data_IF_684078472494
#
_entry.id   IF_684078472494
#
_cell.length_a   1.000
_cell.length_b   1.000
_cell.length_c   1.000
_cell.angle_alpha   90.00
_cell.angle_beta   90.00
_cell.angle_gamma   90.00
#
_symmetry.space_group_name_H-M   'P 1'
#
loop_
_entity.id
_entity.type
_entity.pdbx_description
1 polymer ?
#
# COMPACT_ATOMS: atom_id res chain seq x y z
N UNK A 1 13.27 -11.94 -13.34
CA UNK A 1 14.56 -11.19 -13.04
C UNK A 1 13.83 -11.16 -11.62
N UNK A 2 14.59 -11.39 -10.81
CA UNK A 2 14.08 -11.10 -9.05
C UNK A 2 14.70 -9.74 -8.95
N UNK A 3 13.35 -8.74 -7.75
CA UNK A 3 13.44 -7.73 -7.67
C UNK A 3 13.82 -7.39 -5.91
N UNK A 4 13.86 -6.28 -5.19
CA UNK A 4 14.75 -6.11 -4.36
C UNK A 4 12.41 -5.75 -3.69
N UNK A 5 12.88 -6.15 -2.35
CA UNK A 5 11.62 -6.52 -1.61
C UNK A 5 11.51 -4.65 -1.19
N UNK A 6 12.21 -4.13 -0.92
CA UNK A 6 12.43 -2.47 -0.85
C UNK A 6 12.36 -2.03 -1.97
N UNK A 7 12.13 -2.24 -3.04
CA UNK A 7 11.45 -1.59 -4.44
C UNK A 7 10.11 -1.27 -4.20
N UNK A 8 9.95 -2.54 -4.17
CA UNK A 8 8.04 -3.38 -4.24
C UNK A 8 7.70 -2.03 -2.90
N UNK A 9 8.03 -2.16 -2.30
CA UNK A 9 7.48 -1.73 -0.84
C UNK A 9 7.54 0.02 -0.93
N UNK A 10 8.60 0.37 -2.19
CA UNK A 10 8.86 2.15 -1.92
C UNK A 10 7.45 2.09 -2.91
N UNK A 11 7.51 1.35 -3.79
CA UNK A 11 6.60 1.33 -4.90
C UNK A 11 5.05 1.52 -4.66
N UNK A 12 4.94 0.45 -3.39
CA UNK A 12 3.78 1.02 -2.56
C UNK A 12 3.21 2.12 -1.88
N UNK A 13 4.05 2.33 -1.60
CA UNK A 13 3.89 3.62 -0.24
C UNK A 13 3.87 4.64 -1.34
N UNK A 14 4.31 4.99 -2.36
CA UNK A 14 3.82 5.61 -3.48
C UNK A 14 2.76 5.82 -4.29
N UNK A 15 2.35 4.59 -4.25
CA UNK A 15 0.75 4.11 -5.09
C UNK A 15 -0.47 4.48 -4.30
N UNK A 16 -0.12 4.20 -2.52
CA UNK A 16 -0.79 4.35 -1.53
C UNK A 16 -1.19 6.05 -1.41
N UNK A 17 -0.14 6.87 -1.30
CA UNK A 17 -0.03 8.16 -1.31
C UNK A 17 -0.78 8.85 -2.25
N UNK A 18 -1.14 8.74 -3.04
CA UNK A 18 -2.23 9.49 -4.07
C UNK A 18 -3.36 9.13 -4.22
N UNK A 19 -3.76 8.42 -3.31
CA UNK A 19 -5.99 8.38 -2.45
C UNK A 19 -6.33 7.81 -3.35
N UNK A 20 -5.96 6.94 -4.05
CA UNK A 20 -7.05 5.88 -4.50
C UNK A 20 -7.44 6.00 -5.68
N UNK A 21 -7.41 7.00 -6.41
CA UNK A 21 -8.45 7.42 -7.67
C UNK A 21 -7.08 7.32 -8.99
N UNK A 22 -5.93 6.25 -8.78
CA UNK A 22 -5.12 5.96 -10.00
C UNK A 22 -4.03 7.59 -10.22
N UNK A 23 -4.01 8.61 -9.18
CA UNK A 23 -3.16 9.73 -9.63
C UNK A 23 -2.07 9.30 -9.10
N UNK A 24 -1.30 8.25 -8.76
CA UNK A 24 -0.19 7.24 -8.47
C UNK A 24 -0.06 6.18 -9.01
N UNK A 25 0.58 5.93 -10.07
CA UNK A 25 0.51 4.22 -10.73
C UNK A 25 2.42 3.83 -10.45
N UNK A 26 2.67 2.99 -10.45
CA UNK A 26 3.95 2.17 -10.40
C UNK A 26 3.40 0.89 -11.39
N UNK A 27 4.91 0.43 -12.10
CA UNK A 27 4.44 -0.98 -13.29
C UNK A 27 5.67 -1.39 -12.91
N UNK A 28 5.92 -2.75 -12.44
CA UNK A 28 6.69 -3.55 -12.41
C UNK A 28 7.25 -4.51 -14.13
N UNK A 29 8.05 -4.14 -14.88
CA UNK A 29 8.57 -5.08 -15.60
C UNK A 29 8.69 -6.59 -15.18
N UNK A 30 8.06 -7.65 -16.00
CA UNK A 30 8.53 -8.56 -15.85
C UNK A 30 9.42 -9.18 -16.17
N UNK A 31 10.13 -8.53 -17.05
CA UNK A 31 11.13 -9.61 -17.57
C UNK A 31 12.37 -8.72 -17.26
N UNK A 32 12.76 -7.50 -16.82
CA UNK A 32 13.53 -6.78 -15.99
C UNK A 32 14.05 -6.78 -14.22
N UNK A 33 12.82 -6.50 -13.87
CA UNK A 33 12.53 -6.04 -12.91
C UNK A 33 12.45 -4.81 -12.62
N UNK A 34 12.39 -4.04 -13.39
CA UNK A 34 12.47 -2.70 -13.14
C UNK A 34 10.99 -2.21 -12.89
N UNK A 35 10.56 -1.38 -11.93
CA UNK A 35 9.71 -0.30 -12.07
C UNK A 35 9.35 0.70 -12.28
N UNK A 36 8.96 1.07 -12.89
CA UNK A 36 8.14 2.24 -13.82
C UNK A 36 7.20 3.37 -12.86
N UNK A 37 7.06 4.22 -12.46
CA UNK A 37 6.70 5.48 -11.86
C UNK A 37 6.22 6.55 -12.56
N UNK A 38 4.32 6.84 -12.50
CA UNK A 38 4.07 7.86 -13.12
C UNK A 38 2.72 8.21 -11.89
N UNK A 39 2.83 9.76 -12.09
CA UNK A 39 1.80 10.45 -11.04
C UNK A 39 1.20 11.57 -11.92
N UNK A 40 0.13 11.31 -11.95
CA UNK A 40 -0.99 12.99 -12.88
C UNK A 40 -0.94 13.91 -11.87
N UNK A 41 -0.78 14.03 -10.95
CA UNK A 41 -0.09 15.61 -10.39
C UNK A 41 1.06 16.06 -10.48
N UNK A 42 2.28 15.65 -10.48
CA UNK A 42 3.08 16.11 -10.78
C UNK A 42 2.80 16.92 -12.36
N UNK A 43 3.96 17.52 -12.39
CA UNK A 43 4.23 17.99 -14.25
C UNK A 43 5.79 17.80 -14.50
N UNK A 44 6.31 16.77 -14.04
CA UNK A 44 7.20 15.86 -13.82
C UNK A 44 7.40 15.05 -15.24
N UNK A 45 7.74 15.92 -16.28
CA UNK A 45 8.29 15.34 -17.57
C UNK A 45 9.00 14.01 -17.80
N UNK A 46 9.60 14.00 -16.70
CA UNK A 46 10.99 13.58 -16.65
C UNK A 46 10.33 11.61 -15.99
N UNK A 47 9.44 11.14 -15.31
CA UNK A 47 9.09 10.43 -15.28
C UNK A 47 8.09 9.57 -16.46
N UNK A 48 7.61 10.57 -16.67
CA UNK A 48 6.89 10.29 -18.16
C UNK A 48 7.55 9.52 -19.01
N UNK A 49 8.47 10.80 -19.53
CA UNK A 49 9.20 10.32 -20.13
C UNK A 49 10.03 8.92 -20.59
N UNK A 50 10.13 8.48 -19.21
CA UNK A 50 10.69 7.44 -19.33
C UNK A 50 9.56 5.74 -19.64
N UNK A 51 8.59 6.24 -19.43
CA UNK A 51 7.38 4.89 -19.40
C UNK A 51 7.47 4.29 -21.28
N UNK A 52 7.98 3.53 -21.42
CA UNK A 52 7.46 2.35 -22.08
C UNK A 52 6.23 2.63 -22.94
N UNK A 53 5.91 2.33 -24.10
CA UNK A 53 5.01 2.62 -25.05
C UNK A 53 3.95 1.81 -25.06
N UNK A 54 3.95 0.53 -23.83
CA UNK A 54 3.31 -0.42 -24.05
C UNK A 54 3.49 -0.81 -22.74
N UNK A 55 3.55 0.17 -21.71
CA UNK A 55 3.32 0.00 -20.20
C UNK A 55 2.31 -0.41 -19.80
N UNK A 56 0.71 -0.44 -20.91
CA UNK A 56 -0.33 -0.84 -20.34
C UNK A 56 -0.57 -2.02 -20.73
N UNK A 57 0.78 -3.10 -21.46
CA UNK A 57 0.31 -4.52 -21.63
C UNK A 57 0.84 -5.19 -20.12
N UNK A 58 -0.45 -5.41 -19.67
CA UNK A 58 -0.54 -6.61 -18.78
C UNK A 58 0.03 -8.19 -18.72
N UNK A 59 0.53 -8.40 -19.21
CA UNK A 59 1.18 -9.20 -19.60
C UNK A 59 2.55 -8.70 -19.63
N UNK A 60 3.26 -8.03 -19.97
CA UNK A 60 4.67 -7.29 -19.77
C UNK A 60 4.70 -6.62 -18.15
N UNK A 61 4.35 -5.75 -17.97
CA UNK A 61 3.77 -5.16 -16.69
C UNK A 61 2.80 -4.92 -15.78
N UNK A 62 3.14 -5.21 -14.49
CA UNK A 62 2.21 -5.75 -13.60
C UNK A 62 1.51 -4.28 -12.57
N UNK A 63 0.50 -3.68 -12.62
CA UNK A 63 0.68 -2.51 -11.45
C UNK A 63 0.89 -3.14 -10.28
N UNK A 64 1.74 -1.88 -9.57
CA UNK A 64 1.50 -2.07 -8.05
C UNK A 64 0.91 -1.90 -7.29
N UNK A 65 -0.16 -2.96 -6.34
CA UNK A 65 -1.58 -2.82 -5.94
C UNK A 65 -1.22 -1.58 -4.87
N UNK A 66 -2.41 -0.76 -4.20
CA UNK A 66 -2.33 0.00 -3.40
C UNK A 66 -2.45 -0.17 -2.07
N UNK A 67 -2.99 0.19 -0.95
CA UNK A 67 -3.43 0.49 0.12
C UNK A 67 -4.69 -1.08 0.47
N UNK A 68 -5.48 -0.04 -0.46
CA UNK A 68 -7.32 -0.76 -0.63
C UNK A 68 -7.16 -1.87 -1.37
N UNK A 69 -6.83 -2.38 -2.22
CA UNK A 69 -6.70 -3.39 -2.99
C UNK A 69 -5.97 -4.17 -2.01
N UNK A 70 -4.99 -4.23 -0.87
CA UNK A 70 -4.84 -5.32 -0.04
C UNK A 70 -5.16 -5.48 0.98
N UNK A 71 -6.01 -4.23 1.04
CA UNK A 71 -7.58 -4.76 2.20
C UNK A 71 -6.49 -3.99 3.68
N UNK A 72 -5.25 -3.19 3.51
CA UNK A 72 -4.50 -2.77 4.31
C UNK A 72 -5.03 -1.63 5.01
N UNK A 73 -6.37 -0.94 4.72
CA UNK A 73 -6.91 0.16 5.04
C UNK A 73 -7.78 -0.05 6.24
N UNK A 74 -9.16 0.44 5.72
CA UNK A 74 -10.31 0.08 7.02
C UNK A 74 -9.92 -1.08 7.56
N UNK A 75 -9.87 -2.22 6.85
CA UNK A 75 -10.12 -3.48 7.75
C UNK A 75 -9.25 -4.51 8.00
N UNK A 76 -8.06 -3.72 8.03
CA UNK A 76 -6.42 -3.89 9.36
C UNK A 76 -7.09 -2.61 10.36
N UNK A 77 -7.31 -1.97 10.06
CA UNK A 77 -8.00 -1.16 11.50
C UNK A 77 -8.96 -1.46 12.74
N UNK A 78 -9.77 -2.29 11.69
CA UNK A 78 -11.03 -2.52 12.62
C UNK A 78 -10.29 -4.04 12.96
N UNK A 79 -9.54 -4.98 12.59
CA UNK A 79 -9.11 -5.73 12.63
C UNK A 79 -8.11 -6.11 14.29
N UNK A 80 -7.22 -5.13 13.77
CA UNK A 80 -6.15 -4.36 15.37
C UNK A 80 -6.96 -4.10 16.20
N UNK A 81 -8.00 -2.89 15.92
CA UNK A 81 -9.13 -3.13 17.16
C UNK A 81 -9.95 -3.71 17.48
N UNK A 82 -10.44 -4.83 17.54
CA UNK A 82 -10.85 -5.95 17.61
C UNK A 82 -9.92 -6.44 18.42
N UNK A 83 -8.53 -7.12 18.00
CA UNK A 83 -7.30 -7.59 18.86
C UNK A 83 -6.39 -7.06 19.93
N UNK A 84 -6.91 -5.95 20.17
CA UNK A 84 -5.90 -5.17 20.94
C UNK A 84 -7.16 -4.04 21.91
N UNK A 85 -7.79 -3.62 21.34
CA UNK A 85 -9.10 -2.47 22.05
C UNK A 85 -10.07 -2.82 21.78
N UNK A 86 -10.56 -4.26 22.00
CA UNK A 86 -11.99 -4.28 22.00
C UNK A 86 -12.83 -3.88 22.70
N UNK A 87 -12.92 -3.24 23.42
CA UNK A 87 -14.13 -2.19 23.85
C UNK A 87 -14.35 -0.92 23.46
N UNK A 88 -13.06 -0.54 22.31
CA UNK A 88 -13.47 0.62 21.67
C UNK A 88 -13.40 0.21 20.43
N UNK A 89 -13.44 -0.78 19.95
CA UNK A 89 -14.13 -1.91 18.97
C UNK A 89 -15.88 -1.01 18.20
N UNK A 90 -16.62 -0.66 18.88
CA UNK A 90 -17.79 0.27 17.95
C UNK A 90 -17.23 1.42 17.95
N UNK A 91 -16.32 2.31 18.83
CA UNK A 91 -16.11 3.35 18.59
C UNK A 91 -15.64 3.56 17.25
N UNK A 92 -14.33 2.93 17.05
CA UNK A 92 -13.35 2.97 15.98
C UNK A 92 -14.35 2.51 14.24
N UNK A 93 -15.36 1.64 14.84
CA UNK A 93 -16.06 1.59 13.39
C UNK A 93 -17.10 2.62 12.77
N UNK A 94 -16.99 3.57 14.00
CA UNK A 94 -18.04 5.23 14.19
C UNK A 94 -17.50 5.49 13.49
N UNK A 95 -15.85 5.60 13.86
CA UNK A 95 -14.68 6.74 13.15
C UNK A 95 -14.44 6.23 11.90
N UNK A 96 -14.84 5.68 11.19
CA UNK A 96 -14.23 4.95 9.61
C UNK A 96 -15.48 5.02 8.68
N UNK A 97 -16.78 5.90 9.36
CA UNK A 97 -17.81 6.63 9.01
C UNK A 97 -17.91 7.42 8.41
N UNK A 98 -16.57 8.63 8.91
CA UNK A 98 -16.61 10.07 8.85
C UNK A 98 -15.48 10.47 8.00
N UNK A 99 -15.30 11.66 7.71
CA UNK A 99 -13.90 12.59 6.95
C UNK A 99 -13.30 12.48 8.18
N UNK A 100 -11.50 11.97 7.66
CA UNK A 100 -10.65 12.50 9.04
C UNK A 100 -10.24 11.01 9.74
N UNK A 101 -10.93 9.80 9.40
CA UNK A 101 -11.24 9.17 10.13
C UNK A 101 -9.58 8.44 10.32
N UNK A 102 -8.69 8.42 9.62
CA UNK A 102 -7.56 7.82 9.81
C UNK A 102 -6.90 8.41 11.03
N UNK A 103 -6.94 9.85 10.70
CA UNK A 103 -6.55 10.73 11.70
C UNK A 103 -7.09 10.57 13.31
N UNK A 104 -8.42 10.59 13.22
CA UNK A 104 -9.38 10.26 14.68
C UNK A 104 -8.87 8.61 15.16
N UNK A 105 -8.63 7.88 14.35
CA UNK A 105 -8.16 6.60 15.12
C UNK A 105 -6.99 6.72 15.76
N UNK A 106 -6.25 7.21 15.14
CA UNK A 106 -4.87 7.48 15.40
C UNK A 106 -4.40 8.12 16.69
N UNK A 107 -5.12 8.93 16.80
CA UNK A 107 -5.20 9.96 18.43
C UNK A 107 -5.79 9.12 19.29
N UNK A 108 -7.06 8.37 18.54
CA UNK A 108 -7.44 7.27 19.71
C UNK A 108 -6.40 6.35 20.65
N UNK A 109 -5.66 5.51 19.42
CA UNK A 109 -4.50 5.04 19.73
C UNK A 109 -3.51 5.77 20.45
N UNK A 110 -2.99 6.89 20.10
CA UNK A 110 -2.09 7.38 21.40
C UNK A 110 -2.76 7.83 22.42
N UNK A 111 -4.05 7.96 22.61
CA UNK A 111 -4.83 8.38 23.76
C UNK A 111 -4.52 6.74 24.94
N UNK A 112 -5.07 5.49 24.08
CA UNK A 112 -4.42 3.86 24.65
C UNK A 112 -3.61 3.88 25.26
N UNK A 113 -2.27 4.62 24.47
CA UNK A 113 -0.74 3.99 24.58
C UNK A 113 -0.71 3.02 23.33
N UNK A 114 -1.38 3.03 22.28
CA UNK A 114 -0.75 1.60 21.48
C UNK A 114 -0.70 1.94 20.05
N UNK A 115 -0.42 2.92 19.86
CA UNK A 115 -0.20 3.72 18.63
C UNK A 115 1.44 2.83 18.58
N UNK A 116 2.16 2.68 18.94
CA UNK A 116 3.71 1.95 18.48
C UNK A 116 2.82 0.45 17.72
N UNK A 117 2.50 -0.24 18.61
CA UNK A 117 1.76 -1.38 18.43
C UNK A 117 0.87 -1.51 17.03
N UNK A 118 0.03 -0.60 16.33
CA UNK A 118 -0.77 -0.55 15.59
C UNK A 118 0.58 -0.20 14.48
N UNK A 119 1.55 0.82 14.51
CA UNK A 119 2.75 0.55 13.57
C UNK A 119 3.21 -0.43 13.12
N UNK A 120 3.56 -1.30 14.39
CA UNK A 120 4.14 -2.55 14.08
C UNK A 120 3.38 -3.75 13.66
N UNK A 121 1.67 -3.69 14.12
CA UNK A 121 0.76 -4.39 13.55
C UNK A 121 0.85 -3.81 11.63
N UNK A 122 0.81 -2.70 11.45
CA UNK A 122 0.58 -2.26 9.71
C UNK A 122 1.86 -2.39 9.18
N UNK A 123 2.93 -2.46 9.30
CA UNK A 123 4.47 -2.92 8.75
C UNK A 123 4.19 -4.73 8.96
N UNK A 124 3.97 -4.91 9.47
CA UNK A 124 3.90 -6.87 9.41
C UNK A 124 3.04 -6.87 8.05
N UNK A 125 1.75 -6.58 8.69
CA UNK A 125 0.56 -7.18 7.41
C UNK A 125 0.80 -6.46 5.69
N UNK A 126 1.36 -5.36 5.78
CA UNK A 126 1.66 -4.96 4.69
C UNK A 126 2.63 -5.31 4.57
N UNK A 127 4.07 -6.14 4.56
CA UNK A 127 4.85 -7.03 4.20
C UNK A 127 4.52 -8.12 3.92
N UNK A 128 3.31 -9.12 4.10
CA UNK A 128 2.51 -9.97 4.48
C UNK A 128 2.20 -9.57 3.38
N UNK A 129 1.34 -8.79 3.20
CA UNK A 129 0.61 -8.70 1.88
C UNK A 129 1.35 -8.44 0.60
N UNK A 130 2.13 -7.64 0.60
CA UNK A 130 3.03 -7.50 -0.87
C UNK A 130 4.05 -8.92 -1.03
N UNK A 131 4.56 -9.77 -0.31
CA UNK A 131 5.08 -10.68 -0.13
C UNK A 131 3.84 -12.15 -0.79
N UNK A 132 2.78 -11.92 -0.83
CA UNK A 132 1.83 -12.92 -1.30
C UNK A 132 1.50 -12.13 -2.36
N UNK A 133 1.43 -11.00 -2.71
CA UNK A 133 0.75 -10.82 -4.18
C UNK A 133 2.27 -11.22 -4.87
N UNK A 134 3.70 -10.97 -4.08
CA UNK A 134 4.71 -11.27 -5.16
C UNK A 134 4.76 -12.64 -5.06
N UNK A 135 4.14 -13.43 -4.55
CA UNK A 135 4.36 -15.24 -5.16
C UNK A 135 3.25 -15.49 -5.95
N UNK A 136 1.38 -14.79 -5.42
CA UNK A 136 0.69 -14.74 -6.46
C UNK A 136 1.19 -14.56 -7.77
N UNK A 137 1.91 -13.32 -8.37
CA UNK A 137 2.05 -13.03 -9.54
C UNK A 137 4.11 -13.80 -10.08
N UNK A 138 4.19 -14.48 -9.10
CA UNK A 138 5.51 -15.28 -9.94
C UNK A 138 6.67 -14.63 -9.76
N UNK A 139 6.37 -13.12 -8.68
CA UNK A 139 7.48 -12.51 -8.43
C UNK A 139 8.80 -12.97 -8.04
N UNK A 140 9.92 -13.12 -7.94
CA UNK A 140 11.05 -13.85 -7.00
C UNK A 140 11.55 -12.43 -6.44
N UNK A 141 11.79 -12.29 -5.12
CA UNK A 141 12.31 -11.45 -4.37
C UNK A 141 13.69 -11.93 -3.65
N UNK A 142 14.68 -11.24 -3.69
CA UNK A 142 16.01 -11.35 -3.62
C UNK A 142 16.37 -10.87 -2.23
N UNK A 143 15.24 -10.33 -1.16
CA UNK A 143 15.75 -10.81 -0.26
C UNK A 143 14.13 -10.87 0.69
#
# INVERSE_FOLDING_TARGET
MPVSFREILDAFEFVSAGGGFGEHQAFLCRQTGKIFWRSELSDFDKLEDELPDDIEDGEKYLEIPDKRELDLGKPLALDFACQVLPKDFDEVRRLFGHRGAYASFKQLLARRGVLDQWYDFEQKATERALREWCEINSIALTD
#
